data_IF_555978485259
#
_entry.id   IF_555978485259
#
_cell.length_a   1.000
_cell.length_b   1.000
_cell.length_c   1.000
_cell.angle_alpha   90.00
_cell.angle_beta   90.00
_cell.angle_gamma   90.00
#
_symmetry.space_group_name_H-M   'P 1'
#
loop_
_entity.id
_entity.type
_entity.pdbx_description
1 polymer ?
#
# COMPACT_ATOMS: atom_id res chain seq x y z
N UNK A 1 29.15 13.06 -60.05
CA UNK A 1 29.45 11.65 -59.88
C UNK A 1 28.92 11.71 -58.49
N UNK A 2 28.36 10.57 -57.62
CA UNK A 2 28.46 10.56 -56.37
C UNK A 2 27.44 11.90 -55.39
N UNK A 3 26.20 11.00 -55.29
CA UNK A 3 25.79 11.05 -54.22
C UNK A 3 26.22 10.47 -52.62
N UNK A 4 26.27 11.34 -51.81
CA UNK A 4 26.53 10.10 -50.71
C UNK A 4 25.46 11.10 -49.68
N UNK A 5 24.37 10.09 -49.48
CA UNK A 5 22.76 10.17 -48.58
C UNK A 5 23.53 9.39 -47.51
N UNK A 6 23.95 10.20 -46.29
CA UNK A 6 24.14 9.61 -44.91
C UNK A 6 23.22 9.30 -44.25
N UNK A 7 22.51 8.25 -44.15
CA UNK A 7 21.14 7.86 -43.27
C UNK A 7 21.88 7.13 -41.84
N UNK A 8 21.58 8.24 -41.02
CA UNK A 8 21.78 8.22 -39.38
C UNK A 8 20.53 7.01 -39.03
N UNK A 9 20.59 5.64 -38.61
CA UNK A 9 19.77 5.53 -38.14
C UNK A 9 20.18 5.08 -36.82
N UNK A 10 19.81 5.70 -35.57
CA UNK A 10 19.79 5.68 -34.37
C UNK A 10 18.30 4.84 -33.95
N UNK A 11 18.54 3.54 -33.61
CA UNK A 11 18.15 2.84 -32.97
C UNK A 11 17.72 2.86 -31.91
N UNK A 12 16.46 3.49 -31.11
CA UNK A 12 16.81 3.51 -29.80
C UNK A 12 16.08 2.61 -28.93
N UNK A 13 16.67 1.75 -27.99
CA UNK A 13 16.48 -0.31 -28.10
C UNK A 13 15.78 0.42 -26.60
N UNK A 14 14.32 0.81 -26.26
CA UNK A 14 13.88 0.89 -25.24
C UNK A 14 13.91 -0.42 -24.25
N UNK A 15 14.73 -0.17 -23.21
CA UNK A 15 14.70 -1.48 -22.10
C UNK A 15 13.23 -1.35 -21.51
N UNK A 16 11.92 -2.10 -21.81
CA UNK A 16 11.22 -2.32 -21.05
C UNK A 16 11.27 -3.17 -20.04
N UNK A 17 11.88 -2.47 -18.94
CA UNK A 17 11.61 -2.84 -17.89
C UNK A 17 10.33 -3.38 -16.94
N UNK A 18 10.15 -4.69 -17.06
CA UNK A 18 9.08 -4.81 -16.53
C UNK A 18 9.18 -5.16 -15.22
N UNK A 19 8.66 -4.26 -14.11
CA UNK A 19 8.61 -4.37 -12.82
C UNK A 19 7.58 -5.06 -12.57
N UNK A 20 7.74 -6.38 -12.89
CA UNK A 20 6.71 -7.55 -11.74
C UNK A 20 6.52 -6.89 -10.39
N UNK A 21 5.26 -6.05 -10.04
CA UNK A 21 5.00 -6.12 -8.68
C UNK A 21 4.43 -7.12 -8.12
N UNK A 22 4.92 -7.81 -7.65
CA UNK A 22 4.56 -8.98 -6.98
C UNK A 22 3.61 -8.32 -5.63
N UNK A 23 2.35 -8.02 -6.32
CA UNK A 23 1.36 -7.98 -5.54
C UNK A 23 1.34 -9.34 -4.64
N UNK A 24 1.76 -9.43 -3.09
CA UNK A 24 1.93 -10.46 -2.37
C UNK A 24 0.59 -11.21 -1.79
N UNK A 25 -0.06 -11.90 -2.71
CA UNK A 25 -0.86 -12.58 -2.41
C UNK A 25 -0.61 -12.96 -1.19
N UNK A 26 -1.50 -12.31 -0.55
CA UNK A 26 -1.70 -12.88 1.60
C UNK A 26 -2.15 -14.62 1.80
N UNK A 27 -0.94 -15.31 1.61
CA UNK A 27 -0.91 -16.40 1.84
C UNK A 27 -1.59 -16.53 3.21
N UNK A 28 -3.03 -17.52 3.29
CA UNK A 28 -3.15 -17.61 5.10
C UNK A 28 -2.16 -18.29 5.64
N UNK A 29 -1.57 -17.82 6.78
CA UNK A 29 -0.85 -18.35 7.56
C UNK A 29 -1.33 -19.83 7.78
N UNK A 30 -0.34 -20.65 7.73
CA UNK A 30 -0.77 -22.31 8.35
C UNK A 30 -0.81 -22.53 9.65
N UNK A 31 -1.99 -22.95 9.77
CA UNK A 31 -2.12 -23.09 11.16
C UNK A 31 -1.10 -24.30 12.17
N UNK A 32 -0.68 -23.59 13.42
CA UNK A 32 0.66 -24.57 13.75
C UNK A 32 2.19 -24.19 13.66
N UNK A 33 2.29 -22.98 13.34
CA UNK A 33 3.58 -22.19 13.12
C UNK A 33 3.46 -22.20 14.63
N UNK A 34 4.52 -21.39 15.72
CA UNK A 34 4.84 -20.59 16.51
C UNK A 34 5.44 -19.37 16.34
N UNK A 35 4.59 -18.37 15.89
CA UNK A 35 4.71 -17.23 15.56
C UNK A 35 6.28 -16.92 15.56
N UNK A 36 7.02 -16.69 15.08
CA UNK A 36 8.16 -15.85 15.26
C UNK A 36 7.94 -14.78 14.89
N UNK A 37 7.28 -13.72 15.47
CA UNK A 37 6.80 -12.33 15.09
C UNK A 37 8.00 -11.62 14.72
N UNK A 38 8.51 -11.06 13.79
CA UNK A 38 9.53 -9.99 12.99
C UNK A 38 9.61 -9.19 14.20
N UNK A 39 10.94 -8.79 15.27
CA UNK A 39 11.01 -7.88 16.16
C UNK A 39 10.46 -6.69 14.80
N UNK A 40 9.93 -5.70 16.21
CA UNK A 40 9.52 -4.57 15.67
C UNK A 40 10.80 -3.32 14.80
N UNK A 41 12.01 -4.06 14.45
CA UNK A 41 12.95 -3.13 14.21
C UNK A 41 13.38 -3.86 12.72
N UNK A 42 13.01 -4.89 12.40
CA UNK A 42 13.50 -5.14 11.11
C UNK A 42 12.63 -5.78 10.06
N UNK A 43 12.37 -5.00 9.26
CA UNK A 43 12.36 -5.49 8.11
C UNK A 43 11.03 -6.80 7.50
N UNK A 44 9.70 -5.97 7.45
CA UNK A 44 9.19 -6.90 6.71
C UNK A 44 8.20 -6.62 5.92
N UNK A 45 7.03 -5.43 7.16
CA UNK A 45 5.62 -5.00 6.35
C UNK A 45 5.57 -3.19 6.88
N UNK A 46 6.58 -2.59 6.54
CA UNK A 46 6.33 -1.17 6.81
C UNK A 46 5.31 0.00 7.03
N UNK A 47 4.35 -0.90 7.01
CA UNK A 47 2.89 0.37 7.31
C UNK A 47 1.90 -0.90 8.03
N UNK A 48 2.30 -1.91 8.59
CA UNK A 48 1.33 -3.32 9.42
C UNK A 48 1.88 -2.88 11.06
N UNK A 49 0.97 -2.75 11.95
CA UNK A 49 0.78 -2.45 13.01
C UNK A 49 -0.15 -3.02 14.30
N UNK A 50 0.22 -4.11 15.04
CA UNK A 50 -0.40 -5.02 15.41
C UNK A 50 -0.92 -4.26 17.05
N UNK A 51 -1.75 -4.81 17.18
CA UNK A 51 -1.56 -4.36 18.52
C UNK A 51 -2.51 -5.64 19.48
N UNK A 52 -2.65 -6.11 20.89
CA UNK A 52 -3.23 -7.29 21.50
C UNK A 52 -3.85 -6.88 22.60
N UNK A 53 -5.48 -7.05 22.58
CA UNK A 53 -5.84 -6.22 23.38
C UNK A 53 -6.94 -7.39 24.46
N UNK A 54 -7.30 -7.41 25.83
CA UNK A 54 -8.18 -8.33 26.76
C UNK A 54 -9.64 -7.29 26.07
N UNK A 55 -10.41 -8.14 26.98
CA UNK A 55 -12.08 -7.64 27.10
C UNK A 55 -12.13 -6.58 27.80
N UNK A 56 -11.64 -5.56 28.77
CA UNK A 56 -11.45 -5.46 29.98
C UNK A 56 -11.52 -3.93 29.78
N UNK A 57 -11.53 -3.28 31.08
CA UNK A 57 -11.52 -1.95 31.12
C UNK A 57 -10.19 -1.32 31.88
N UNK A 58 -9.13 -2.62 31.97
CA UNK A 58 -8.03 -2.54 32.75
C UNK A 58 -7.03 -2.15 31.62
N UNK A 59 -6.84 -2.17 30.03
CA UNK A 59 -6.01 -1.73 29.05
C UNK A 59 -6.15 0.12 28.66
N UNK A 60 -6.68 0.65 29.56
CA UNK A 60 -6.79 2.20 29.00
C UNK A 60 -5.63 3.10 28.59
N UNK A 61 -4.77 2.04 28.52
CA UNK A 61 -3.50 2.96 27.95
C UNK A 61 -2.62 2.31 26.91
N UNK A 62 -2.90 1.95 25.69
CA UNK A 62 -2.90 1.55 24.66
C UNK A 62 -2.42 -0.31 24.05
N UNK A 63 -2.99 -0.99 24.55
CA UNK A 63 -3.23 -2.88 24.54
C UNK A 63 -1.42 -3.32 25.18
N UNK A 64 -1.58 -4.37 24.34
CA UNK A 64 0.09 -5.32 24.41
C UNK A 64 0.53 -5.07 22.91
N UNK A 65 1.61 -5.22 22.85
CA UNK A 65 2.70 -5.44 21.91
C UNK A 65 2.40 -6.48 21.00
N UNK A 66 2.17 -7.08 21.89
CA UNK A 66 1.81 -8.65 21.39
C UNK A 66 1.02 -9.55 22.27
N UNK A 67 0.10 -10.78 21.59
CA UNK A 67 -0.08 -11.50 22.08
C UNK A 67 0.21 -12.53 23.43
N UNK A 68 1.48 -13.02 23.14
CA UNK A 68 2.16 -13.08 24.14
C UNK A 68 2.72 -12.60 26.02
N UNK A 69 2.51 -11.17 25.50
CA UNK A 69 2.64 -9.95 26.91
C UNK A 69 1.36 -9.94 27.48
N UNK A 70 -0.33 -9.94 26.63
CA UNK A 70 -1.22 -9.97 26.82
C UNK A 70 -1.69 -11.07 27.34
N UNK A 71 -1.41 -12.28 27.08
CA UNK A 71 -2.17 -13.55 28.02
C UNK A 71 -1.34 -13.52 28.63
N UNK A 72 0.20 -13.30 29.03
CA UNK A 72 0.65 -13.35 30.30
C UNK A 72 0.11 -12.70 31.56
N UNK A 73 -0.69 -11.63 31.48
CA UNK A 73 -1.20 -10.86 32.19
C UNK A 73 -2.66 -10.91 32.72
N UNK A 74 -3.55 -10.97 31.15
CA UNK A 74 -4.75 -11.44 30.74
C UNK A 74 -5.52 -13.06 30.18
N UNK A 75 -6.41 -13.97 30.48
CA UNK A 75 -6.72 -14.62 30.11
C UNK A 75 -7.03 -15.15 28.72
N UNK A 76 -7.83 -13.78 28.38
CA UNK A 76 -8.12 -13.59 26.76
C UNK A 76 -8.01 -11.83 26.12
N UNK A 77 -7.20 -12.57 25.12
CA UNK A 77 -6.98 -11.91 24.53
C UNK A 77 -7.06 -11.68 22.50
N UNK A 78 -7.50 -10.63 22.31
CA UNK A 78 -7.26 -10.46 20.88
C UNK A 78 -6.38 -9.68 20.12
N UNK A 79 -5.54 -9.70 19.12
CA UNK A 79 -5.10 -9.21 18.75
C UNK A 79 -5.61 -8.66 17.16
N UNK A 80 -5.26 -7.37 17.10
CA UNK A 80 -5.80 -6.73 16.14
C UNK A 80 -4.30 -6.42 15.35
N UNK A 81 -4.47 -6.43 13.94
CA UNK A 81 -3.71 -5.49 12.94
C UNK A 81 -4.15 -5.04 11.67
N UNK A 82 -3.75 -3.13 11.87
CA UNK A 82 -3.83 -2.32 11.13
C UNK A 82 -2.88 -2.00 10.33
N UNK A 83 -3.33 -1.91 8.94
CA UNK A 83 -2.32 -1.22 7.33
C UNK A 83 -3.29 0.20 7.52
N UNK A 84 -2.11 1.09 7.77
CA UNK A 84 -2.33 2.58 6.98
C UNK A 84 -1.70 2.46 5.78
N UNK A 85 -2.66 3.27 5.28
CA UNK A 85 -1.87 3.59 2.96
C UNK A 85 -2.89 4.78 2.93
N UNK A 86 -2.44 5.66 1.79
CA UNK A 86 -2.30 6.63 1.53
C UNK A 86 -4.12 6.31 -0.17
N UNK A 87 -4.86 7.52 0.12
CA UNK A 87 -5.68 7.45 -1.55
C UNK A 87 -5.74 8.98 -1.56
N UNK A 88 -5.05 9.00 -2.73
CA UNK A 88 -4.97 10.50 -3.51
C UNK A 88 -5.79 10.13 -4.39
N UNK A 89 -6.63 11.71 -4.83
CA UNK A 89 -7.66 11.80 -5.90
C UNK A 89 -6.75 12.66 -6.97
N UNK A 90 -6.82 12.63 -8.33
CA UNK A 90 -6.43 13.50 -9.44
C UNK A 90 -7.94 13.46 -10.18
N UNK A 91 -7.69 15.31 -10.49
CA UNK A 91 -8.59 15.63 -11.49
C UNK A 91 -8.20 15.75 -12.81
N UNK A 92 -8.55 15.09 -13.66
CA UNK A 92 -8.55 15.87 -15.10
C UNK A 92 -9.99 16.35 -15.92
N UNK A 93 -9.80 16.44 -17.11
CA UNK A 93 -10.75 17.17 -17.94
C UNK A 93 -11.09 16.21 -19.32
N UNK A 94 -12.23 15.83 -19.78
CA UNK A 94 -12.28 14.70 -20.48
C UNK A 94 -12.41 16.21 -21.67
N UNK A 95 -12.56 15.54 -22.95
CA UNK A 95 -13.10 15.78 -24.23
C UNK A 95 -13.86 16.91 -24.90
N UNK A 96 -14.97 16.87 -23.34
CA UNK A 96 -16.05 17.70 -23.69
C UNK A 96 -16.57 18.68 -22.34
N UNK A 97 -15.03 18.92 -21.89
CA UNK A 97 -15.08 19.86 -20.72
C UNK A 97 -15.98 19.66 -19.26
N UNK A 98 -15.46 17.99 -19.04
CA UNK A 98 -16.35 17.22 -17.78
C UNK A 98 -15.40 17.30 -17.08
N UNK A 99 -15.35 17.77 -15.57
CA UNK A 99 -14.00 17.39 -15.02
C UNK A 99 -14.22 15.25 -14.65
N UNK A 100 -13.17 15.01 -14.40
CA UNK A 100 -13.10 13.63 -14.24
C UNK A 100 -12.40 13.35 -13.04
N UNK A 101 -12.32 12.42 -11.71
CA UNK A 101 -11.53 11.97 -10.67
C UNK A 101 -11.07 10.64 -10.91
N UNK A 102 -9.89 10.77 -11.01
CA UNK A 102 -9.32 9.15 -10.79
C UNK A 102 -8.84 9.10 -9.36
N UNK A 103 -9.17 8.15 -8.97
CA UNK A 103 -8.05 7.49 -7.41
C UNK A 103 -7.17 6.35 -7.41
N UNK A 104 -6.20 6.66 -6.95
CA UNK A 104 -5.08 5.87 -6.58
C UNK A 104 -4.71 5.34 -5.21
N UNK A 105 -3.93 4.18 -4.78
CA UNK A 105 -3.80 3.38 -3.40
C UNK A 105 -2.94 2.61 -3.23
N UNK A 106 -2.39 3.24 -2.37
CA UNK A 106 -0.85 2.94 -1.96
C UNK A 106 -0.26 2.99 -0.46
N UNK A 107 0.98 2.04 -0.20
CA UNK A 107 1.45 2.11 0.88
C UNK A 107 1.93 3.77 1.89
N UNK A 108 2.36 4.03 0.31
CA UNK A 108 3.14 6.21 0.58
C UNK A 108 1.84 6.83 -0.22
N UNK A 109 2.33 8.24 0.24
CA UNK A 109 1.47 9.15 -0.20
C UNK A 109 2.16 9.18 -2.04
N UNK A 110 3.04 9.49 -2.14
CA UNK A 110 4.46 9.53 -3.54
C UNK A 110 3.30 8.13 -4.36
N UNK A 111 3.62 7.39 -4.13
CA UNK A 111 2.78 5.78 -5.28
C UNK A 111 1.51 6.23 -5.26
N UNK A 112 0.43 6.84 -4.36
CA UNK A 112 -0.96 7.15 -4.18
C UNK A 112 -1.16 7.74 -5.42
N UNK A 113 -0.24 8.96 -4.87
CA UNK A 113 -0.18 10.22 -6.09
C UNK A 113 0.12 9.91 -7.04
N UNK A 114 0.93 9.41 -7.57
CA UNK A 114 1.41 8.67 -9.22
C UNK A 114 0.50 7.64 -9.51
N UNK A 115 0.26 6.94 -8.99
CA UNK A 115 -1.19 5.89 -9.55
C UNK A 115 -2.57 6.85 -9.59
N UNK A 116 -2.56 7.85 -9.11
CA UNK A 116 -4.20 8.49 -9.56
C UNK A 116 -3.57 9.07 -10.23
N UNK A 117 -2.60 10.06 -10.48
CA UNK A 117 -2.20 10.69 -12.00
C UNK A 117 -2.00 9.53 -13.01
N UNK A 118 -1.18 8.81 -12.70
CA UNK A 118 -1.11 7.67 -13.99
C UNK A 118 -2.37 6.97 -14.58
N UNK A 119 -3.21 6.87 -13.43
CA UNK A 119 -5.23 6.98 -13.87
C UNK A 119 -5.35 8.06 -14.65
N UNK A 120 -5.34 9.20 -14.64
CA UNK A 120 -5.88 10.09 -14.93
C UNK A 120 -5.48 10.70 -16.24
N UNK A 121 -3.81 10.35 -16.75
CA UNK A 121 -3.26 10.36 -17.75
C UNK A 121 -3.65 9.09 -18.76
N UNK A 122 -3.75 7.94 -18.53
CA UNK A 122 -4.20 6.50 -19.22
C UNK A 122 -5.54 6.86 -20.12
N UNK A 123 -6.64 7.44 -19.26
CA UNK A 123 -7.93 8.02 -19.78
C UNK A 123 -7.69 8.97 -20.67
N UNK A 124 -6.22 9.45 -20.91
CA UNK A 124 -6.09 10.84 -21.26
C UNK A 124 -6.85 11.63 -21.28
N UNK A 125 -7.29 12.18 -20.38
CA UNK A 125 -7.54 13.40 -19.67
C UNK A 125 -6.50 14.57 -19.72
N UNK A 126 -6.86 16.07 -20.11
CA UNK A 126 -6.22 16.79 -19.77
C UNK A 126 -6.08 17.64 -18.34
N UNK A 127 -5.38 18.64 -18.22
CA UNK A 127 -5.00 18.99 -17.27
C UNK A 127 -4.75 18.37 -15.47
N UNK A 128 -4.65 16.76 -15.81
CA UNK A 128 -4.44 16.15 -14.28
C UNK A 128 -3.58 16.90 -13.81
N UNK A 129 -3.74 16.90 -12.24
CA UNK A 129 -3.05 17.56 -10.72
C UNK A 129 -4.08 16.74 -9.80
N UNK A 130 -2.93 16.32 -8.95
CA UNK A 130 -3.70 15.87 -7.16
C UNK A 130 -4.77 16.89 -6.45
N UNK A 131 -5.73 16.47 -6.42
CA UNK A 131 -6.45 17.62 -5.62
C UNK A 131 -6.58 17.41 -4.31
N UNK A 132 -6.15 15.81 -3.88
CA UNK A 132 -6.89 15.70 -2.66
C UNK A 132 -6.02 13.88 -2.16
N UNK A 133 -5.40 14.22 -0.78
CA UNK A 133 -4.83 12.59 -0.59
C UNK A 133 -4.80 12.38 1.26
N UNK A 134 -5.82 11.33 1.52
CA UNK A 134 -5.76 11.05 2.72
C UNK A 134 -4.93 9.87 3.48
N UNK A 135 -4.54 9.71 4.25
CA UNK A 135 -4.04 8.68 5.17
C UNK A 135 -5.39 8.41 5.91
N UNK A 136 -5.31 6.88 5.46
CA UNK A 136 -6.30 6.00 5.94
C UNK A 136 -5.50 4.22 6.72
N UNK A 137 -6.42 3.93 7.40
CA UNK A 137 -6.02 2.95 8.13
C UNK A 137 -6.91 1.82 7.68
N UNK A 138 -6.81 0.52 8.01
CA UNK A 138 -7.91 -0.59 7.87
C UNK A 138 -7.44 -1.78 8.93
N UNK A 139 -8.15 -2.71 9.33
CA UNK A 139 -8.13 -4.10 10.08
C UNK A 139 -7.40 -4.96 9.00
N UNK A 140 -6.41 -5.47 8.99
CA UNK A 140 -6.09 -6.66 8.00
C UNK A 140 -6.46 -7.94 8.73
N UNK A 141 -5.76 -8.15 10.10
CA UNK A 141 -5.76 -9.05 10.63
C UNK A 141 -6.54 -9.26 11.94
N UNK A 142 -7.23 -10.20 12.54
CA UNK A 142 -8.29 -9.97 13.67
C UNK A 142 -8.22 -11.36 14.11
N UNK A 143 -7.48 -11.69 15.36
CA UNK A 143 -7.70 -13.06 15.57
C UNK A 143 -7.29 -13.51 17.30
N UNK A 144 -8.12 -14.54 17.86
CA UNK A 144 -7.76 -14.75 19.13
C UNK A 144 -6.33 -15.34 19.22
N UNK A 145 -5.73 -14.61 20.75
CA UNK A 145 -4.07 -15.15 21.03
C UNK A 145 -4.46 -16.19 21.34
N UNK A 146 -5.26 -17.62 21.66
CA UNK A 146 -5.49 -18.79 22.37
C UNK A 146 -5.55 -20.04 21.13
#
# INVERSE_FOLDING_TARGET
MKNILMILVLSLSAVFAHAQYDGGFIRPGRPGAPGRYPDPGRGGYGNVQCTATDKGWEEHWGGHGSCGECLRKHGDCIETCSRSYYVCQAQGIDRNGRTYVSEGRADSRYQAEDEAMRACYYYRYQNCRVTNCNQNSETVSRRSCR
#
